data_IF_186244071107
#
_entry.id   IF_186244071107
#
_cell.length_a   1.000
_cell.length_b   1.000
_cell.length_c   1.000
_cell.angle_alpha   90.00
_cell.angle_beta   90.00
_cell.angle_gamma   90.00
#
_symmetry.space_group_name_H-M   'P 1'
#
loop_
_entity.id
_entity.type
_entity.pdbx_description
1 polymer ?
#
# COMPACT_ATOMS: atom_id res chain seq x y z
N UNK A 1 37.05 16.24 3.76
CA UNK A 1 36.07 15.64 4.64
C UNK A 1 34.65 15.68 3.63
N UNK A 2 34.10 14.95 3.71
CA UNK A 2 32.32 15.23 3.06
C UNK A 2 31.75 13.52 1.87
N UNK A 3 32.39 12.79 2.08
CA UNK A 3 31.82 11.47 1.59
C UNK A 3 31.31 10.75 3.10
N UNK A 4 32.10 10.93 4.13
CA UNK A 4 31.57 10.20 5.66
C UNK A 4 30.33 10.66 6.23
N UNK A 5 29.52 12.03 6.04
CA UNK A 5 28.48 12.42 6.53
C UNK A 5 26.90 11.70 5.51
N UNK A 6 27.48 12.12 4.85
CA UNK A 6 26.45 11.11 3.56
C UNK A 6 25.91 9.59 3.90
N UNK A 7 27.03 9.02 3.58
CA UNK A 7 26.43 7.15 4.36
C UNK A 7 25.70 7.09 5.55
N UNK A 8 26.50 8.45 7.01
CA UNK A 8 26.03 8.24 8.21
C UNK A 8 24.52 8.47 8.04
N UNK A 9 23.68 9.41 6.94
CA UNK A 9 22.58 10.06 6.84
C UNK A 9 21.87 9.00 6.47
N UNK A 10 21.66 7.84 5.06
CA UNK A 10 21.16 7.16 4.46
C UNK A 10 21.32 5.86 5.66
N UNK A 11 22.19 5.46 6.00
CA UNK A 11 21.97 4.15 6.94
C UNK A 11 20.88 4.53 8.27
N UNK A 12 20.73 5.62 8.67
CA UNK A 12 19.59 6.24 9.53
C UNK A 12 18.17 6.28 9.34
N UNK A 13 18.27 6.68 8.18
CA UNK A 13 16.65 6.53 6.78
C UNK A 13 16.72 5.21 6.73
N UNK A 14 17.37 4.11 5.98
CA UNK A 14 17.34 3.35 6.07
C UNK A 14 16.13 2.31 7.43
N UNK A 15 17.27 2.53 8.60
CA UNK A 15 17.11 1.70 10.13
C UNK A 15 15.28 2.58 9.97
N UNK A 16 14.88 4.10 9.65
CA UNK A 16 14.11 4.43 10.30
C UNK A 16 12.61 4.03 8.95
N UNK A 17 13.20 3.40 8.13
CA UNK A 17 12.30 3.42 7.49
C UNK A 17 11.78 1.51 7.29
N UNK A 18 13.06 0.51 7.53
CA UNK A 18 12.71 -0.56 8.28
C UNK A 18 12.14 -0.92 9.40
N UNK A 19 12.30 0.15 10.54
CA UNK A 19 11.76 0.25 11.93
C UNK A 19 10.05 0.66 11.88
N UNK A 20 9.72 1.19 10.82
CA UNK A 20 8.03 1.71 10.60
C UNK A 20 7.65 0.34 9.91
N UNK A 21 8.02 0.15 9.07
CA UNK A 21 7.70 -1.55 8.23
C UNK A 21 7.51 -2.10 9.43
N UNK A 22 8.22 -2.67 9.95
CA UNK A 22 8.39 -3.70 11.22
C UNK A 22 6.98 -3.58 11.94
N UNK A 23 7.26 -1.88 12.54
CA UNK A 23 5.69 -1.69 13.50
C UNK A 23 4.52 -2.09 12.73
N UNK A 24 4.09 -1.90 11.32
CA UNK A 24 2.96 -1.77 10.58
C UNK A 24 2.66 -3.05 10.18
N UNK A 25 3.64 -4.19 9.89
CA UNK A 25 3.58 -5.28 9.41
C UNK A 25 2.96 -6.05 10.61
N UNK A 26 3.43 -6.04 12.02
CA UNK A 26 3.21 -6.37 13.32
C UNK A 26 1.85 -6.43 13.85
N UNK A 27 1.45 -4.79 13.52
CA UNK A 27 -0.06 -4.68 13.77
C UNK A 27 -1.26 -5.12 12.73
N UNK A 28 -0.71 -4.95 11.38
CA UNK A 28 -1.54 -5.62 10.35
C UNK A 28 -1.56 -6.78 10.97
N UNK A 29 -0.65 -7.78 11.44
CA UNK A 29 -0.60 -9.39 11.83
C UNK A 29 -1.45 -9.41 13.16
N UNK A 30 -1.28 -8.56 14.11
CA UNK A 30 -2.26 -8.86 15.16
C UNK A 30 -3.99 -8.30 15.00
N UNK A 31 -3.99 -7.45 13.65
CA UNK A 31 -5.73 -7.45 13.14
C UNK A 31 -6.20 -8.42 12.56
N UNK A 32 -5.23 -9.29 12.12
CA UNK A 32 -6.06 -10.32 11.26
C UNK A 32 -5.94 -12.01 12.23
N UNK A 33 -5.41 -11.73 13.88
CA UNK A 33 -5.49 -12.38 14.39
C UNK A 33 -4.86 -13.57 14.56
N UNK A 34 -3.57 -13.46 13.96
CA UNK A 34 -2.93 -14.51 13.72
C UNK A 34 -2.00 -15.41 15.10
N UNK A 35 -1.85 -16.30 15.37
CA UNK A 35 -0.97 -17.04 16.81
C UNK A 35 -0.20 -16.18 17.09
N UNK A 36 -0.19 -16.07 18.15
CA UNK A 36 0.94 -15.75 19.12
C UNK A 36 2.65 -16.13 18.87
N UNK A 37 2.46 -17.19 18.81
CA UNK A 37 3.86 -17.84 17.98
C UNK A 37 4.53 -17.47 16.41
N UNK A 38 2.97 -17.13 15.93
CA UNK A 38 3.82 -16.63 14.69
C UNK A 38 3.70 -15.04 14.65
N UNK A 39 2.96 -14.63 15.55
CA UNK A 39 3.68 -13.02 15.54
C UNK A 39 5.30 -12.52 16.43
N UNK A 40 5.67 -13.62 17.48
CA UNK A 40 6.55 -13.62 18.02
C UNK A 40 7.95 -13.81 16.67
N UNK A 41 7.77 -14.95 15.81
CA UNK A 41 8.29 -15.43 14.83
C UNK A 41 8.32 -13.98 13.96
N UNK A 42 7.62 -13.38 13.66
CA UNK A 42 7.65 -12.65 12.45
C UNK A 42 8.41 -11.05 13.14
N UNK A 43 7.92 -10.90 14.18
CA UNK A 43 8.58 -10.07 15.48
C UNK A 43 10.10 -10.25 15.06
N UNK A 44 10.88 -11.34 15.45
CA UNK A 44 12.36 -11.61 14.96
C UNK A 44 13.33 -11.33 13.76
N UNK A 45 12.18 -12.43 13.15
CA UNK A 45 12.38 -12.01 11.43
C UNK A 45 12.78 -10.63 11.08
N UNK A 46 11.66 -9.41 11.35
CA UNK A 46 12.01 -8.18 10.96
C UNK A 46 12.77 -7.53 11.91
N UNK A 47 13.17 -8.02 12.87
CA UNK A 47 14.25 -7.42 14.34
C UNK A 47 15.55 -7.67 13.22
N UNK A 48 15.20 -8.82 12.92
CA UNK A 48 16.79 -9.41 12.41
C UNK A 48 17.33 -8.95 11.12
N UNK A 49 16.02 -8.18 9.74
CA UNK A 49 15.78 -7.74 8.62
C UNK A 49 16.77 -6.29 9.01
N UNK A 50 16.03 -5.65 10.16
CA UNK A 50 16.53 -4.46 10.59
C UNK A 50 18.12 -4.28 10.97
N UNK A 51 18.32 -4.96 11.71
CA UNK A 51 19.99 -4.90 11.64
C UNK A 51 20.74 -5.56 10.37
N UNK A 52 20.29 -6.50 9.52
CA UNK A 52 21.23 -6.41 8.32
C UNK A 52 21.25 -5.92 7.42
N UNK A 53 19.76 -4.62 7.31
CA UNK A 53 20.14 -3.86 6.15
C UNK A 53 21.05 -2.29 6.92
N UNK A 54 20.50 -2.24 7.89
CA UNK A 54 21.41 -1.67 8.66
C UNK A 54 23.24 -1.82 8.70
N UNK A 55 23.21 -3.01 8.31
CA UNK A 55 25.02 -3.27 8.76
C UNK A 55 25.23 -3.40 6.93
N UNK A 56 24.56 -3.84 6.34
CA UNK A 56 25.04 -4.15 4.94
C UNK A 56 24.82 -2.50 3.84
N UNK A 57 24.22 -1.15 4.54
CA UNK A 57 24.54 -0.21 4.29
C UNK A 57 24.29 -0.01 2.66
N UNK A 58 22.81 0.09 2.29
CA UNK A 58 22.18 0.88 1.11
C UNK A 58 21.99 -0.23 -0.15
N UNK A 59 22.70 -1.37 -0.16
CA UNK A 59 22.46 -2.65 -1.36
C UNK A 59 22.05 -3.58 -0.97
N UNK A 60 20.53 -3.38 0.28
CA UNK A 60 20.20 -4.81 -0.10
C UNK A 60 18.57 -4.91 0.27
N UNK A 61 18.34 -2.90 0.31
CA UNK A 61 16.83 -2.84 0.82
C UNK A 61 15.64 -3.13 0.22
N UNK A 62 15.76 -3.54 -1.16
CA UNK A 62 14.43 -4.22 -1.73
C UNK A 62 14.78 -5.62 -1.92
N UNK A 63 15.99 -6.39 -1.71
CA UNK A 63 16.49 -7.87 -1.89
C UNK A 63 15.78 -8.42 -0.08
N UNK A 64 15.91 -7.02 0.67
CA UNK A 64 15.47 -7.44 2.46
C UNK A 64 13.79 -7.30 2.41
N UNK A 65 13.37 -6.34 1.64
CA UNK A 65 12.07 -6.61 1.42
C UNK A 65 10.92 -7.41 0.97
N UNK A 66 12.00 -8.39 -0.18
CA UNK A 66 11.09 -9.44 -0.70
C UNK A 66 11.79 -10.64 0.35
N UNK A 67 12.81 -10.62 0.94
CA UNK A 67 13.10 -11.66 1.86
C UNK A 67 11.70 -11.61 3.58
N UNK A 68 11.97 -10.29 3.89
CA UNK A 68 10.15 -10.11 4.59
C UNK A 68 9.16 -11.00 3.93
N UNK A 69 9.18 -10.83 2.31
CA UNK A 69 7.62 -11.18 2.09
C UNK A 69 7.49 -12.95 2.15
N UNK A 70 8.66 -12.99 1.61
CA UNK A 70 8.92 -14.76 1.31
C UNK A 70 8.63 -15.41 2.59
N UNK A 71 9.45 -15.05 3.66
CA UNK A 71 9.53 -15.61 4.77
C UNK A 71 8.57 -15.14 5.82
N UNK A 72 7.90 -14.09 5.54
CA UNK A 72 6.45 -14.13 6.43
C UNK A 72 5.33 -15.23 5.94
N UNK A 73 5.35 -15.76 4.41
CA UNK A 73 4.68 -16.48 3.86
C UNK A 73 4.84 -17.89 4.68
N UNK A 74 5.92 -18.28 5.08
CA UNK A 74 6.18 -19.60 5.66
C UNK A 74 6.10 -19.62 7.30
N UNK A 75 6.15 -18.42 7.90
CA UNK A 75 5.56 -17.93 9.59
C UNK A 75 3.99 -17.89 9.61
N UNK A 76 3.26 -17.24 8.66
CA UNK A 76 2.30 -17.09 8.39
C UNK A 76 1.04 -18.25 7.31
N UNK A 77 1.26 -19.75 7.57
CA UNK A 77 0.84 -21.04 6.77
C UNK A 77 -1.05 -20.28 6.23
N UNK A 78 -1.79 -19.55 7.85
CA UNK A 78 -3.08 -19.72 8.09
C UNK A 78 -3.81 -18.30 7.13
N UNK A 79 -2.77 -17.70 6.43
CA UNK A 79 -2.69 -16.79 5.66
C UNK A 79 -1.92 -16.71 4.09
N UNK A 80 -3.14 -16.67 3.19
CA UNK A 80 -2.41 -16.70 1.85
C UNK A 80 -1.47 -16.03 1.42
N UNK A 81 -0.43 -16.64 0.61
CA UNK A 81 0.48 -15.83 0.29
C UNK A 81 0.54 -14.43 -0.27
N UNK A 82 -0.30 -14.33 -1.14
CA UNK A 82 -1.38 -12.97 -1.26
C UNK A 82 -1.28 -11.68 -0.44
N UNK A 83 -2.23 -12.57 0.47
CA UNK A 83 -2.73 -11.41 1.60
C UNK A 83 -1.27 -11.19 2.46
N UNK A 84 -0.53 -11.81 2.88
CA UNK A 84 0.74 -11.82 3.69
C UNK A 84 1.67 -10.88 2.36
N UNK A 85 1.52 -10.79 1.55
CA UNK A 85 2.41 -9.78 0.44
C UNK A 85 1.92 -8.58 0.43
N UNK A 86 0.51 -8.55 -0.07
CA UNK A 86 -0.26 -7.36 0.08
C UNK A 86 -0.18 -6.68 1.94
N UNK A 87 0.01 -7.04 2.90
CA UNK A 87 0.32 -6.45 4.01
C UNK A 87 1.57 -5.66 4.28
N UNK A 88 2.68 -6.43 3.54
CA UNK A 88 4.21 -5.50 3.77
C UNK A 88 4.02 -4.71 2.86
N UNK A 89 3.89 -5.05 2.05
CA UNK A 89 3.40 -4.01 0.68
C UNK A 89 2.40 -2.64 1.40
N UNK A 90 1.84 -3.04 1.88
CA UNK A 90 1.36 -1.83 2.54
C UNK A 90 1.53 -1.06 3.47
N UNK A 91 2.38 -1.67 4.87
CA UNK A 91 3.42 -1.69 5.45
C UNK A 91 4.76 -0.49 4.93
N UNK A 92 5.44 -1.26 3.99
CA UNK A 92 5.77 -0.30 3.10
C UNK A 92 5.59 0.91 2.27
N UNK A 93 4.62 0.81 1.88
CA UNK A 93 4.31 2.05 1.68
C UNK A 93 3.95 3.12 2.57
N UNK A 94 3.04 2.84 3.76
CA UNK A 94 2.76 3.50 4.72
C UNK A 94 4.21 4.03 5.37
N UNK A 95 5.21 2.97 5.95
CA UNK A 95 6.27 3.48 6.00
C UNK A 95 7.18 4.92 5.50
N UNK A 96 7.20 4.48 4.10
CA UNK A 96 7.31 5.85 3.05
C UNK A 96 6.97 6.73 2.82
N UNK A 97 5.13 6.48 3.19
CA UNK A 97 3.89 8.16 3.15
C UNK A 97 4.85 8.87 4.35
N UNK A 98 5.06 8.35 5.67
CA UNK A 98 4.87 9.02 7.02
C UNK A 98 6.32 10.05 6.67
N UNK A 99 7.37 9.63 5.85
CA UNK A 99 8.15 10.62 5.21
C UNK A 99 7.68 12.26 4.44
N UNK A 100 6.78 12.12 3.96
CA UNK A 100 6.15 12.86 2.81
C UNK A 100 4.67 13.98 3.59
N UNK A 101 4.41 13.21 4.87
CA UNK A 101 3.05 13.90 5.65
C UNK A 101 3.69 15.03 6.78
N UNK A 102 5.27 14.92 6.94
CA UNK A 102 5.10 16.08 8.09
C UNK A 102 5.44 17.53 7.40
N UNK A 103 4.96 17.65 6.12
CA UNK A 103 5.22 19.15 5.97
C UNK A 103 3.47 19.46 5.48
N UNK A 104 2.60 18.81 5.91
CA UNK A 104 1.12 19.50 6.21
C UNK A 104 0.50 19.58 7.37
N UNK A 105 0.85 19.27 8.62
CA UNK A 105 0.82 19.74 9.72
C UNK A 105 0.36 20.92 10.21
N UNK A 106 -0.09 21.87 9.20
CA UNK A 106 -0.70 22.95 9.49
C UNK A 106 -2.28 23.10 8.90
N UNK A 107 -3.27 23.57 9.23
CA UNK A 107 -3.84 23.67 10.27
C UNK A 107 -5.34 22.82 10.94
N UNK A 108 -5.68 22.34 11.67
CA UNK A 108 -6.56 22.00 12.60
C UNK A 108 -6.67 23.17 12.99
N UNK A 109 -8.08 23.77 12.50
CA UNK A 109 -9.26 24.65 12.97
C UNK A 109 -10.29 24.15 12.92
N UNK A 110 -10.49 22.99 14.21
CA UNK A 110 -11.56 22.59 14.90
C UNK A 110 -12.90 24.18 15.24
N UNK A 111 -13.80 23.18 14.30
CA UNK A 111 -15.18 24.33 14.90
C UNK A 111 -16.34 23.52 14.69
N UNK A 112 -16.66 22.22 15.82
CA UNK A 112 -17.80 22.16 15.73
C UNK A 112 -19.15 23.29 15.78
N UNK A 113 -20.18 23.16 14.79
CA UNK A 113 -21.39 23.74 14.74
C UNK A 113 -22.80 23.05 14.27
N UNK A 114 -23.68 22.48 14.90
CA UNK A 114 -24.86 22.03 14.87
C UNK A 114 -25.13 23.15 14.18
N UNK A 115 -26.12 23.31 12.61
CA UNK A 115 -27.19 23.83 12.33
C UNK A 115 -27.65 22.80 10.90
N UNK A 116 -29.71 22.72 10.97
CA UNK A 116 -30.14 21.85 10.32
C UNK A 116 -30.41 22.78 8.82
N UNK A 117 -31.00 21.96 7.58
CA UNK A 117 -31.01 22.33 6.09
C UNK A 117 -32.51 23.10 6.44
N UNK A 118 -32.16 24.49 5.44
CA UNK A 118 -33.36 25.32 5.27
C UNK A 118 -33.90 25.31 4.09
N UNK A 119 -34.87 24.68 3.93
CA UNK A 119 -35.50 25.10 2.61
C UNK A 119 -35.91 26.53 2.62
N UNK A 120 -35.73 26.75 1.30
CA UNK A 120 -36.45 28.38 1.04
C UNK A 120 -36.47 28.52 -0.79
N UNK A 121 -37.58 28.18 -0.94
CA UNK A 121 -38.64 28.15 -2.59
C UNK A 121 -37.85 29.67 -2.97
N UNK A 122 -37.00 29.74 -4.37
CA UNK A 122 -37.31 30.35 -5.33
C UNK A 122 -38.22 29.60 -6.49
N UNK A 123 -39.21 29.86 -7.17
CA UNK A 123 -39.47 30.03 -8.25
C UNK A 123 -39.30 30.66 -8.67
N UNK A 124 -39.20 30.66 -10.31
CA UNK A 124 -39.34 31.57 -11.16
C UNK A 124 -38.92 30.94 -12.54
N UNK A 125 -39.70 30.35 -13.08
CA UNK A 125 -40.27 30.15 -14.82
C UNK A 125 -39.62 30.44 -15.58
N UNK A 126 -39.47 28.88 -16.84
CA UNK A 126 -40.25 28.74 -17.76
C UNK A 126 -39.75 29.59 -18.61
N UNK A 127 -38.76 28.51 -20.22
CA UNK A 127 -38.92 28.72 -21.04
C UNK A 127 -38.85 27.12 -21.66
N UNK A 128 -39.47 27.23 -22.44
CA UNK A 128 -40.00 25.91 -23.61
C UNK A 128 -38.74 25.34 -24.81
N UNK A 129 -39.13 23.81 -25.26
CA UNK A 129 -38.79 23.67 -26.36
C UNK A 129 -37.37 22.70 -26.76
N UNK A 130 -37.50 21.95 -26.93
CA UNK A 130 -38.45 20.65 -28.28
C UNK A 130 -37.29 20.01 -28.45
N UNK A 131 -37.36 18.20 -28.72
CA UNK A 131 -37.13 17.50 -29.39
C UNK A 131 -35.77 17.33 -29.41
N UNK A 132 -35.35 16.25 -30.25
CA UNK A 132 -35.84 14.56 -30.13
C UNK A 132 -34.81 13.84 -30.20
N UNK A 133 -34.44 12.88 -29.90
CA UNK A 133 -33.70 11.29 -30.30
C UNK A 133 -32.79 11.29 -30.60
N UNK A 134 -31.75 10.18 -29.09
CA UNK A 134 -30.47 9.63 -29.87
C UNK A 134 -30.20 8.65 -28.78
N UNK A 135 -31.06 7.28 -28.79
CA UNK A 135 -30.64 5.74 -28.33
C UNK A 135 -29.87 5.62 -29.27
N UNK A 136 -28.58 5.20 -28.77
CA UNK A 136 -27.43 4.51 -29.77
C UNK A 136 -26.95 3.27 -28.91
N UNK A 137 -27.39 1.93 -29.75
CA UNK A 137 -27.25 0.90 -29.16
C UNK A 137 -25.73 0.09 -28.74
N UNK A 138 -25.79 -1.20 -27.66
CA UNK A 138 -24.63 -1.69 -27.97
C UNK A 138 -23.54 -2.27 -29.04
N UNK A 139 -22.22 -2.12 -29.04
CA UNK A 139 -21.20 -2.78 -29.61
C UNK A 139 -20.10 -3.03 -28.71
N UNK A 140 -20.36 -4.66 -28.58
CA UNK A 140 -19.44 -5.09 -27.86
C UNK A 140 -18.62 -6.26 -29.68
N UNK A 141 -16.93 -5.85 -29.42
CA UNK A 141 -16.21 -6.52 -29.82
C UNK A 141 -16.26 -7.78 -29.28
N UNK A 142 -17.17 -9.15 -29.28
CA UNK A 142 -16.33 -10.97 -29.06
C UNK A 142 -15.71 -10.70 -29.76
N UNK A 143 -14.42 -11.42 -29.80
CA UNK A 143 -13.92 -12.80 -29.92
C UNK A 143 -12.37 -12.18 -30.94
N UNK A 144 -11.45 -12.54 -30.42
CA UNK A 144 -10.32 -13.14 -31.63
C UNK A 144 -9.95 -14.68 -30.46
N UNK A 145 -10.53 -15.47 -31.61
CA UNK A 145 -10.11 -16.96 -31.60
C UNK A 145 -8.66 -16.82 -32.35
N UNK A 146 -7.84 -16.83 -31.88
CA UNK A 146 -6.43 -17.69 -32.31
C UNK A 146 -6.23 -18.62 -32.17
N UNK A 147 -7.15 -20.17 -32.47
CA UNK A 147 -6.59 -21.22 -32.15
C UNK A 147 -5.69 -21.50 -33.47
N UNK A 148 -5.18 -22.18 -33.75
CA UNK A 148 -4.13 -22.59 -34.89
C UNK A 148 -2.50 -22.36 -34.75
N UNK A 149 -2.01 -23.50 -35.10
CA UNK A 149 -1.81 -25.19 -35.51
C UNK A 149 -0.56 -25.68 -34.71
N UNK A 150 -0.53 -26.92 -35.00
CA UNK A 150 0.59 -27.87 -34.43
C UNK A 150 1.35 -28.41 -34.95
N UNK A 151 2.33 -29.34 -34.18
CA UNK A 151 3.32 -30.68 -34.68
C UNK A 151 4.69 -30.22 -34.88
N UNK A 152 5.47 -31.28 -34.58
CA UNK A 152 6.42 -32.11 -35.04
C UNK A 152 7.94 -31.31 -34.36
N UNK A 153 8.51 -32.14 -33.14
CA UNK A 153 10.24 -32.20 -33.62
C UNK A 153 10.44 -33.44 -32.43
N UNK A 154 10.63 -34.63 -33.45
CA UNK A 154 12.03 -35.31 -33.49
C UNK A 154 12.41 -35.83 -32.36
#
# INVERSE_FOLDING_TARGET
MGVVEASKGVVGDIRRRFGGIKERVLEKMAAAAVPADALDNARHLLETTVRDVTVAAQGLTKDALHRVKTQLVDVLPSLSPAITTKMVDEADKEANRDENAESERGEVESNDHDQPPRHDDDDDDDDDDDSTHGKAPFISPASSLFLNIPLSRL
#
